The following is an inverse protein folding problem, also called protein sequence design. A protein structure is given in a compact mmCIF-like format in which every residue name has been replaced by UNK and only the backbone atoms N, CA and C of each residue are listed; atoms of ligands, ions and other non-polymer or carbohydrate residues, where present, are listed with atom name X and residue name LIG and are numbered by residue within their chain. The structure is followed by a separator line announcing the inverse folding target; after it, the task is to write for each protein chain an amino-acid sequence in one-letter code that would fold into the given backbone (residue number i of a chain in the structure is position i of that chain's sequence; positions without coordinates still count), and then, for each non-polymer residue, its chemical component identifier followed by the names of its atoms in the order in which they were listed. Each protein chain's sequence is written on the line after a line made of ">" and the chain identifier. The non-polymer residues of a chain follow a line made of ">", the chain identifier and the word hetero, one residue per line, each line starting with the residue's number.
data_IF_123441389032
#
_entry.id   IF_123441389032
#
_cell.length_a   1.000
_cell.length_b   1.000
_cell.length_c   1.000
_cell.angle_alpha   90.00
_cell.angle_beta   90.00
_cell.angle_gamma   90.00
#
_symmetry.space_group_name_H-M   'P 1'
#
loop_
_entity.id
_entity.type
_entity.pdbx_description
1 polymer ?
#
# COMPACT_ATOMS: atom_id res chain seq x y z
N UNK A 1 -15.87 18.92 -20.21
CA UNK A 1 -15.03 17.87 -20.13
C UNK A 1 -13.78 18.17 -19.39
N UNK A 2 -14.21 17.36 -17.53
CA UNK A 2 -12.68 17.65 -17.26
C UNK A 2 -11.87 16.28 -16.92
N UNK A 3 -10.89 16.73 -17.88
CA UNK A 3 -9.79 15.69 -17.78
C UNK A 3 -9.43 15.44 -16.17
N UNK A 4 -9.60 14.22 -15.68
CA UNK A 4 -9.30 13.27 -14.48
C UNK A 4 -7.83 13.23 -14.57
N UNK A 5 -7.44 13.90 -13.67
CA UNK A 5 -5.77 13.46 -13.95
C UNK A 5 -5.63 11.99 -13.04
N UNK A 6 -5.41 11.25 -13.55
CA UNK A 6 -4.97 10.26 -13.37
C UNK A 6 -4.29 10.02 -11.93
N UNK A 7 -4.59 9.42 -11.20
CA UNK A 7 -3.40 9.23 -9.60
C UNK A 7 -2.72 8.70 -9.94
N UNK A 8 -1.56 9.36 -8.80
CA UNK A 8 -0.49 8.58 -8.97
C UNK A 8 0.13 7.29 -9.18
N UNK A 9 -0.63 5.85 -8.21
CA UNK A 9 -0.69 5.02 -8.63
C UNK A 9 -1.68 4.48 -9.85
N UNK A 10 -2.04 5.11 -10.45
CA UNK A 10 -2.47 4.99 -12.06
C UNK A 10 -1.29 4.93 -12.87
N UNK A 11 -0.18 6.24 -12.41
CA UNK A 11 0.67 6.67 -13.74
C UNK A 11 1.97 5.33 -13.60
N UNK A 12 1.98 5.03 -12.54
CA UNK A 12 3.22 4.26 -12.59
C UNK A 12 2.91 2.38 -13.05
N UNK A 13 1.29 2.11 -13.03
CA UNK A 13 1.17 1.29 -14.12
C UNK A 13 0.96 1.41 -15.64
N UNK A 14 1.14 2.32 -15.93
CA UNK A 14 1.65 3.03 -17.37
C UNK A 14 2.94 2.65 -17.82
N UNK A 15 3.80 2.59 -17.41
CA UNK A 15 4.93 2.58 -17.73
C UNK A 15 5.73 1.43 -17.69
N UNK A 16 5.34 -0.06 -17.22
CA UNK A 16 5.34 -1.22 -17.47
C UNK A 16 5.08 -2.06 -18.81
N UNK A 17 4.38 -1.49 -19.59
CA UNK A 17 4.26 -1.81 -21.04
C UNK A 17 4.39 -1.64 -22.33
N UNK A 18 5.64 -2.22 -22.62
CA UNK A 18 6.29 -2.14 -24.11
C UNK A 18 7.36 -3.28 -23.38
N UNK A 19 6.88 -4.55 -24.14
CA UNK A 19 7.33 -6.10 -25.01
C UNK A 19 6.54 -6.83 -24.74
N UNK A 20 5.98 -7.30 -26.09
CA UNK A 20 5.62 -8.33 -26.48
C UNK A 20 4.44 -8.27 -27.68
N UNK A 21 5.25 -7.60 -28.65
CA UNK A 21 4.49 -7.88 -30.05
C UNK A 21 4.87 -9.44 -30.46
N UNK A 22 3.88 -10.17 -30.85
CA UNK A 22 3.74 -11.27 -32.36
C UNK A 22 2.83 -12.05 -32.13
N UNK A 23 2.19 -12.26 -33.35
CA UNK A 23 1.37 -13.23 -33.79
C UNK A 23 0.08 -13.88 -33.56
N UNK A 24 -1.06 -13.30 -33.97
CA UNK A 24 -1.96 -14.97 -34.17
C UNK A 24 -3.27 -14.66 -34.54
N UNK A 25 -3.84 -13.82 -35.61
CA UNK A 25 -5.04 -13.77 -36.13
C UNK A 25 -5.95 -14.95 -35.89
N UNK A 26 -6.73 -15.64 -34.85
CA UNK A 26 -7.98 -16.61 -34.83
C UNK A 26 -8.76 -15.76 -34.01
N UNK A 27 -9.86 -15.69 -34.98
CA UNK A 27 -11.49 -15.25 -34.73
C UNK A 27 -11.99 -16.04 -33.45
N UNK A 28 -12.44 -15.98 -32.10
CA UNK A 28 -13.01 -16.54 -31.20
C UNK A 28 -14.28 -16.11 -30.80
N UNK A 29 -15.00 -16.19 -31.04
CA UNK A 29 -16.81 -16.20 -30.36
C UNK A 29 -16.51 -16.00 -28.72
N UNK A 30 -16.70 -14.99 -28.14
CA UNK A 30 -16.93 -14.56 -26.98
C UNK A 30 -17.34 -15.53 -25.56
N UNK A 31 -15.76 -16.40 -25.47
CA UNK A 31 -15.72 -16.63 -24.11
C UNK A 31 -15.11 -15.52 -23.52
N UNK A 32 -14.89 -15.19 -21.56
CA UNK A 32 -14.91 -14.29 -20.86
C UNK A 32 -13.60 -15.06 -20.83
N UNK A 33 -12.35 -14.43 -20.81
CA UNK A 33 -10.99 -15.03 -20.53
C UNK A 33 -11.21 -15.49 -19.32
N UNK A 34 -10.90 -16.19 -18.62
CA UNK A 34 -10.68 -17.16 -17.13
C UNK A 34 -9.38 -16.06 -17.18
N UNK A 35 -9.64 -15.41 -16.05
CA UNK A 35 -8.08 -14.91 -15.33
C UNK A 35 -7.32 -15.45 -14.96
N UNK A 36 -5.97 -15.28 -15.17
CA UNK A 36 -5.19 -16.44 -14.69
C UNK A 36 -4.80 -16.52 -13.02
N UNK A 37 -5.00 -17.47 -12.70
CA UNK A 37 -4.77 -18.22 -11.06
C UNK A 37 -3.55 -17.03 -10.46
N UNK A 38 -3.72 -17.13 -9.52
CA UNK A 38 -2.95 -16.78 -8.39
C UNK A 38 -2.09 -18.04 -8.44
N UNK A 39 -0.32 -17.61 -8.33
CA UNK A 39 0.39 -18.79 -8.56
C UNK A 39 1.47 -18.49 -7.24
N UNK A 40 1.79 -19.65 -6.87
CA UNK A 40 3.00 -19.42 -5.22
C UNK A 40 4.47 -19.03 -5.86
N UNK A 41 5.36 -18.06 -5.93
CA UNK A 41 6.61 -17.61 -6.33
C UNK A 41 7.54 -17.83 -4.82
N UNK A 42 8.74 -18.22 -4.87
CA UNK A 42 9.85 -18.57 -4.16
C UNK A 42 10.18 -16.76 -3.76
N UNK A 43 10.16 -17.00 -2.36
CA UNK A 43 10.95 -15.88 -1.83
C UNK A 43 12.08 -16.05 -0.69
N UNK A 44 13.18 -15.39 -1.22
CA UNK A 44 14.46 -15.60 -0.32
C UNK A 44 14.09 -15.45 1.22
N UNK A 45 13.16 -15.32 1.85
CA UNK A 45 12.81 -14.74 2.92
C UNK A 45 12.04 -15.89 3.91
N UNK A 46 12.25 -15.72 5.03
CA UNK A 46 10.69 -16.83 5.95
C UNK A 46 10.00 -16.03 6.59
N UNK A 47 10.48 -14.60 7.03
CA UNK A 47 9.81 -13.31 7.56
C UNK A 47 8.81 -12.67 6.73
N UNK A 48 7.99 -12.60 7.90
CA UNK A 48 6.66 -11.92 7.43
C UNK A 48 6.95 -10.31 6.40
N UNK A 49 6.35 -11.13 4.75
CA UNK A 49 6.17 -9.60 4.23
C UNK A 49 5.12 -8.81 4.66
N UNK A 50 5.17 -7.76 4.57
CA UNK A 50 3.79 -6.69 5.20
C UNK A 50 3.71 -5.89 4.05
N UNK A 51 4.45 -6.17 3.50
CA UNK A 51 3.88 -4.21 2.01
C UNK A 51 4.60 -4.62 1.00
N UNK A 52 4.15 -4.43 -0.26
CA UNK A 52 4.88 -4.56 -1.49
C UNK A 52 4.17 -3.19 -2.73
N UNK A 53 5.26 -2.63 -2.91
CA UNK A 53 5.17 -1.74 -3.66
C UNK A 53 5.97 -1.96 -5.27
N UNK A 54 5.41 -0.73 -6.22
CA UNK A 54 5.88 -0.62 -7.40
C UNK A 54 6.70 0.30 -7.33
N UNK A 55 8.02 0.49 -7.82
CA UNK A 55 8.82 1.57 -8.82
C UNK A 55 9.24 1.24 -10.03
N UNK A 56 9.56 2.06 -10.68
CA UNK A 56 10.29 2.42 -11.76
C UNK A 56 11.49 1.16 -12.57
N UNK A 57 11.87 0.53 -11.14
CA UNK A 57 12.68 -0.47 -11.41
C UNK A 57 12.18 -1.74 -11.11
N UNK A 58 11.07 -1.89 -10.79
CA UNK A 58 9.76 -2.76 -10.82
C UNK A 58 9.75 -3.40 -8.99
N UNK A 59 8.77 -4.37 -8.87
CA UNK A 59 8.57 -4.59 -7.84
C UNK A 59 9.30 -4.74 -6.35
N UNK A 60 9.10 -4.23 -5.19
CA UNK A 60 9.58 -4.41 -4.00
C UNK A 60 8.70 -4.24 -3.06
N UNK A 61 9.61 -5.53 -2.06
CA UNK A 61 8.72 -5.76 -0.84
C UNK A 61 9.08 -5.79 0.13
N UNK A 62 8.60 -5.24 1.31
CA UNK A 62 8.91 -4.48 2.86
C UNK A 62 8.95 -5.92 3.47
N UNK A 63 9.96 -6.56 4.62
CA UNK A 63 9.78 -7.58 5.87
C UNK A 63 10.47 -7.63 7.23
N UNK A 64 9.74 -8.02 7.78
CA UNK A 64 10.25 -8.55 9.38
C UNK A 64 12.09 -8.46 8.90
N UNK A 65 12.72 -8.04 10.75
CA UNK A 65 14.13 -7.95 10.47
C UNK A 65 14.57 -7.16 9.33
N UNK A 66 14.17 -5.97 8.56
CA UNK A 66 14.49 -5.02 8.05
C UNK A 66 14.85 -5.31 6.82
N UNK A 67 14.08 -6.56 6.18
CA UNK A 67 14.58 -6.79 4.94
C UNK A 67 13.43 -6.15 4.25
N UNK A 68 14.08 -6.03 2.65
CA UNK A 68 13.96 -5.50 1.59
C UNK A 68 14.35 -6.24 0.34
N UNK A 69 13.29 -6.99 -0.52
CA UNK A 69 13.43 -7.68 -1.42
C UNK A 69 13.17 -6.77 -2.40
N UNK A 70 13.52 -7.06 -3.59
CA UNK A 70 13.26 -6.46 -5.42
C UNK A 70 13.08 -7.88 -5.84
N UNK A 71 11.82 -7.75 -6.93
CA UNK A 71 11.70 -8.47 -7.65
C UNK A 71 12.22 -8.61 -9.23
N UNK A 72 13.13 -9.31 -9.54
CA UNK A 72 13.37 -9.25 -11.13
C UNK A 72 13.01 -10.25 -11.73
N UNK A 73 13.79 -10.26 -13.47
CA UNK A 73 13.39 -11.44 -14.09
C UNK A 73 14.06 -12.91 -13.94
N UNK A 74 14.88 -12.90 -13.08
CA UNK A 74 14.96 -14.19 -12.32
C UNK A 74 14.28 -14.39 -11.15
N UNK A 75 13.42 -13.93 -10.87
CA UNK A 75 12.76 -14.02 -8.99
C UNK A 75 13.29 -12.68 -8.18
N UNK A 76 12.49 -13.31 -7.12
CA UNK A 76 12.80 -12.11 -5.85
C UNK A 76 14.18 -12.17 -5.38
N UNK A 77 14.87 -11.67 -4.90
CA UNK A 77 16.20 -11.21 -4.56
C UNK A 77 15.72 -10.35 -3.32
N UNK A 78 17.06 -10.76 -2.06
CA UNK A 78 16.73 -9.70 -1.58
C UNK A 78 18.04 -8.60 -1.28
N UNK A 79 17.67 -7.51 -1.40
CA UNK A 79 18.73 -6.20 -1.58
C UNK A 79 18.92 -6.11 -0.44
N UNK A 80 18.46 -5.55 1.13
CA UNK A 80 18.65 -4.86 2.43
C UNK A 80 18.56 -6.36 3.48
N UNK A 81 19.04 -6.18 4.27
CA UNK A 81 19.25 -6.96 5.39
C UNK A 81 19.47 -6.16 6.77
N UNK A 82 18.78 -6.10 7.93
CA UNK A 82 19.08 -5.27 8.79
C UNK A 82 17.98 -3.90 9.05
N UNK A 83 17.35 -3.01 7.87
CA UNK A 83 16.44 -1.95 7.85
C UNK A 83 17.53 -0.99 7.57
N UNK A 84 17.47 0.10 7.54
CA UNK A 84 17.82 1.61 7.63
C UNK A 84 18.96 1.76 8.53
N UNK A 85 18.53 1.10 10.35
CA UNK A 85 19.56 1.26 11.30
C UNK A 85 20.36 0.69 11.32
N UNK A 86 20.41 -0.67 10.68
CA UNK A 86 21.22 -2.29 10.84
C UNK A 86 20.92 -2.83 12.17
N UNK A 87 19.34 -2.52 12.57
CA UNK A 87 18.89 -2.95 13.87
C UNK A 87 18.19 -4.74 13.81
N UNK A 88 17.84 -4.45 12.53
CA UNK A 88 16.86 -5.33 12.29
C UNK A 88 14.80 -5.27 12.60
N UNK A 89 14.93 -3.99 12.74
CA UNK A 89 13.68 -3.91 12.80
C UNK A 89 12.96 -4.00 12.15
N UNK A 90 11.62 -4.43 12.08
CA UNK A 90 10.33 -4.79 11.13
C UNK A 90 10.26 -3.47 10.48
N UNK A 91 9.80 -3.84 8.80
CA UNK A 91 9.72 -2.55 8.08
C UNK A 91 7.92 -3.02 7.79
N UNK A 92 7.25 -1.82 7.94
CA UNK A 92 5.64 -2.44 8.01
C UNK A 92 4.72 -1.86 6.97
N UNK A 93 5.25 -0.70 6.91
CA UNK A 93 4.82 0.19 5.43
C UNK A 93 5.87 0.61 4.38
N UNK A 94 5.31 0.99 2.90
CA UNK A 94 6.34 1.45 2.50
C UNK A 94 5.57 2.03 0.98
N UNK A 95 6.05 2.97 0.20
CA UNK A 95 5.35 4.38 -0.76
C UNK A 95 6.55 4.21 -1.78
N UNK A 96 6.30 4.74 -2.87
CA UNK A 96 7.51 5.11 -3.68
C UNK A 96 7.28 6.50 -4.40
N UNK A 97 7.85 7.45 -4.19
CA UNK A 97 7.99 8.85 -5.08
C UNK A 97 7.28 8.87 -6.28
N UNK A 98 6.26 10.25 -6.89
CA UNK A 98 5.65 9.77 -7.90
C UNK A 98 6.76 9.36 -9.69
N UNK A 99 7.98 9.50 -8.83
CA UNK A 99 8.55 9.29 -10.55
C UNK A 99 9.12 8.03 -10.12
N UNK A 100 8.72 6.99 -9.28
CA UNK A 100 9.00 5.79 -9.18
C UNK A 100 10.67 5.68 -8.46
N UNK A 101 11.04 6.35 -8.31
CA UNK A 101 12.81 6.52 -8.42
C UNK A 101 13.11 5.79 -6.73
N UNK A 102 12.65 6.50 -5.90
CA UNK A 102 12.31 6.14 -4.35
C UNK A 102 11.65 5.30 -3.96
N UNK A 103 12.01 4.28 -2.71
CA UNK A 103 11.34 3.75 -2.10
C UNK A 103 11.13 3.64 -0.83
N UNK A 104 10.24 4.21 -0.25
CA UNK A 104 10.51 4.98 1.39
C UNK A 104 9.84 3.85 2.12
N UNK A 105 9.99 3.34 3.17
CA UNK A 105 9.46 2.24 4.16
C UNK A 105 9.70 2.69 5.55
N UNK A 106 8.89 2.30 6.25
CA UNK A 106 8.57 2.50 7.68
C UNK A 106 8.36 1.31 8.38
N UNK A 107 8.86 1.17 10.05
CA UNK A 107 8.57 0.29 10.49
C UNK A 107 8.67 0.34 12.31
N UNK A 108 9.10 -1.04 12.85
CA UNK A 108 9.09 -1.04 14.17
C UNK A 108 10.35 0.17 14.96
N UNK A 109 10.07 0.33 16.39
CA UNK A 109 11.19 1.38 16.90
C UNK A 109 11.61 2.80 16.04
N UNK A 110 10.49 3.10 15.38
CA UNK A 110 10.85 4.74 14.70
C UNK A 110 11.62 4.72 13.17
N UNK A 111 11.75 3.37 12.87
CA UNK A 111 12.61 3.83 11.39
C UNK A 111 11.98 4.29 10.52
N UNK A 112 13.22 4.28 9.82
CA UNK A 112 12.11 5.30 8.45
C UNK A 112 13.76 5.10 7.42
N UNK A 113 13.39 4.25 6.35
CA UNK A 113 14.34 4.44 5.05
C UNK A 113 13.79 4.88 4.17
N UNK A 114 14.69 5.96 2.88
CA UNK A 114 14.60 5.67 1.40
C UNK A 114 15.48 5.30 0.85
N UNK A 115 15.00 4.61 0.26
CA UNK A 115 15.80 3.40 -0.90
C UNK A 115 16.14 4.27 -2.93
N UNK A 116 17.11 4.68 -3.15
CA UNK A 116 17.11 4.75 -4.29
C UNK A 116 17.55 3.76 -5.29
N UNK A 117 16.43 3.31 -6.05
CA UNK A 117 15.94 2.37 -6.92
C UNK A 117 17.12 2.07 -7.85
N UNK A 118 17.48 3.28 -8.46
CA UNK A 118 18.71 3.59 -9.93
C UNK A 118 20.14 3.29 -9.01
N UNK A 119 20.37 3.50 -7.95
CA UNK A 119 21.66 3.53 -7.41
C UNK A 119 21.86 2.66 -6.07
N UNK A 120 21.38 2.51 -5.59
CA UNK A 120 20.91 1.18 -4.25
C UNK A 120 21.83 1.91 -3.19
N UNK A 121 21.46 3.16 -3.28
CA UNK A 121 22.06 3.96 -1.74
C UNK A 121 20.71 4.13 -0.94
N UNK A 122 21.20 3.62 0.27
CA UNK A 122 20.06 3.89 1.32
C UNK A 122 20.14 4.71 2.32
N UNK A 123 19.31 5.44 2.29
CA UNK A 123 19.35 7.08 3.38
C UNK A 123 18.56 6.57 4.23
N UNK A 124 19.27 6.90 5.79
CA UNK A 124 18.72 6.38 7.25
C UNK A 124 17.67 8.18 7.70
N UNK A 125 16.50 8.32 7.45
CA UNK A 125 15.49 9.14 8.17
C UNK A 125 14.90 9.03 9.92
N UNK A 126 15.54 7.45 9.95
CA UNK A 126 14.81 7.27 11.73
C UNK A 126 14.62 7.98 12.39
N UNK A 127 14.18 7.63 13.86
CA UNK A 127 13.85 8.14 14.90
C UNK A 127 13.76 10.22 14.59
N UNK A 128 13.12 10.15 13.84
CA UNK A 128 12.25 11.34 13.21
C UNK A 128 12.00 12.39 14.63
N UNK A 129 12.29 13.51 15.42
CA UNK A 129 12.27 14.12 17.13
C UNK A 129 12.49 13.36 17.98
N UNK A 130 13.21 12.31 17.77
CA UNK A 130 13.67 11.22 18.76
C UNK A 130 12.97 10.56 18.76
N UNK A 131 11.89 10.13 18.49
CA UNK A 131 10.54 8.95 18.28
C UNK A 131 11.13 7.71 18.33
N UNK A 132 10.74 6.83 18.45
CA UNK A 132 11.04 5.28 18.69
C UNK A 132 10.03 4.66 18.61
N UNK A 133 8.27 5.15 18.70
CA UNK A 133 6.77 4.34 18.77
C UNK A 133 7.23 3.69 17.44
N UNK A 134 6.26 2.57 17.03
CA UNK A 134 6.30 1.96 15.68
C UNK A 134 5.86 2.89 14.90
N UNK A 135 6.10 2.75 13.62
CA UNK A 135 5.26 3.64 12.72
C UNK A 135 4.78 1.94 11.76
N UNK A 136 3.34 2.66 11.41
CA UNK A 136 2.68 1.04 10.68
C UNK A 136 2.45 1.32 9.20
N UNK A 137 2.66 2.77 8.87
CA UNK A 137 2.24 2.55 7.08
C UNK A 137 3.06 4.06 6.76
N UNK A 138 3.14 4.26 5.45
CA UNK A 138 4.09 5.52 5.11
C UNK A 138 3.17 5.62 3.53
N UNK A 139 2.47 7.23 3.13
CA UNK A 139 2.39 7.49 2.12
C UNK A 139 3.41 8.70 1.52
N UNK A 140 3.94 8.89 0.38
CA UNK A 140 4.94 9.70 -0.17
C UNK A 140 4.42 10.31 -1.39
N UNK A 141 4.28 11.57 -1.28
CA UNK A 141 4.39 12.38 -2.58
C UNK A 141 5.27 13.15 -3.08
N UNK A 142 5.44 13.66 -4.71
CA UNK A 142 6.31 14.45 -5.23
C UNK A 142 7.50 13.81 -5.61
N UNK A 143 8.54 14.07 -5.98
CA UNK A 143 9.38 13.92 -6.82
C UNK A 143 11.02 13.32 -5.96
N UNK A 144 11.29 12.21 -6.49
CA UNK A 144 12.81 11.73 -5.72
C UNK A 144 13.88 13.37 -5.01
N UNK A 145 13.73 13.52 -3.91
CA UNK A 145 14.87 14.55 -3.63
C UNK A 145 13.94 15.88 -3.04
N UNK A 146 12.04 15.57 -3.18
CA UNK A 146 11.47 16.95 -2.88
C UNK A 146 10.07 16.34 -2.36
N UNK A 147 10.29 15.05 -1.95
CA UNK A 147 8.94 14.28 -1.78
C UNK A 147 8.47 14.76 -0.04
N UNK A 148 7.46 14.63 -0.45
CA UNK A 148 5.77 15.44 0.92
C UNK A 148 6.25 13.52 1.66
N UNK A 149 6.34 13.32 2.75
CA UNK A 149 6.55 12.16 3.33
C UNK A 149 5.19 12.11 4.67
N UNK A 150 4.30 11.03 4.88
CA UNK A 150 3.20 11.27 5.70
C UNK A 150 3.52 9.97 6.75
N UNK A 151 3.83 9.56 7.89
CA UNK A 151 4.40 8.58 8.67
C UNK A 151 2.69 8.29 9.70
N UNK A 152 1.92 6.64 10.00
CA UNK A 152 0.97 6.86 10.32
C UNK A 152 2.03 5.93 11.38
N UNK A 153 1.52 6.40 12.82
CA UNK A 153 1.92 6.09 13.94
C UNK A 153 1.06 5.18 15.29
N UNK A 154 1.41 4.24 16.04
CA UNK A 154 0.92 3.65 17.27
C UNK A 154 0.47 4.81 17.83
N UNK A 155 0.64 5.53 17.53
CA UNK A 155 0.50 6.32 19.15
C UNK A 155 -0.78 7.49 18.71
N UNK A 156 -1.57 7.29 17.53
CA UNK A 156 -2.61 7.81 16.70
C UNK A 156 -1.81 8.78 16.42
N UNK A 157 -0.58 9.00 16.00
CA UNK A 157 -0.08 10.49 15.75
C UNK A 157 0.60 10.31 14.17
N UNK A 158 0.02 11.40 13.14
CA UNK A 158 0.51 11.30 11.94
C UNK A 158 1.63 12.15 12.07
N UNK A 159 3.18 11.66 11.52
CA UNK A 159 4.20 12.31 11.21
C UNK A 159 4.63 13.12 9.70
N UNK A 160 5.02 14.05 9.78
CA UNK A 160 5.08 14.52 8.33
C UNK A 160 6.31 15.43 8.16
N UNK A 161 7.14 14.99 6.88
CA UNK A 161 7.86 16.37 6.23
C UNK A 161 7.46 16.86 5.12
N UNK A 162 7.50 18.46 4.47
CA UNK A 162 7.49 18.31 3.51
C UNK A 162 8.63 18.79 2.68
N UNK A 163 10.11 18.90 3.04
CA UNK A 163 11.68 18.57 2.42
C UNK A 163 12.13 17.54 2.75
N UNK A 164 11.61 16.67 1.64
CA UNK A 164 12.07 14.71 1.56
C UNK A 164 12.48 14.34 3.01
N UNK A 165 12.14 14.54 4.13
CA UNK A 165 12.32 13.89 6.06
C UNK A 165 13.75 14.45 5.86
N UNK A 166 13.94 15.25 5.33
CA UNK A 166 15.34 15.88 5.96
C UNK A 166 15.06 16.53 7.83
N UNK A 167 16.30 16.33 8.73
CA UNK A 167 16.26 16.64 10.18
C UNK A 167 15.75 17.85 10.59
N UNK A 168 15.17 17.95 11.20
CA UNK A 168 14.34 19.22 11.74
C UNK A 168 13.57 19.85 10.64
N UNK A 169 12.57 18.95 10.12
CA UNK A 169 11.70 18.85 8.94
C UNK A 169 10.35 17.94 9.30
N UNK A 170 10.59 17.93 10.52
CA UNK A 170 9.38 16.68 10.58
C UNK A 170 8.49 17.78 12.04
N UNK A 171 7.23 17.52 11.71
CA UNK A 171 5.98 18.09 12.45
C UNK A 171 4.89 16.59 12.71
N UNK A 172 4.32 16.51 13.72
CA UNK A 172 3.56 15.83 13.90
C UNK A 172 2.00 16.12 14.27
N UNK A 173 0.99 15.42 13.86
CA UNK A 173 -0.72 16.08 14.20
C UNK A 173 -1.13 14.54 15.10
N UNK A 174 -2.23 14.67 15.55
CA UNK A 174 -3.43 13.54 16.19
C UNK A 174 -4.71 14.04 15.56
N UNK A 175 -4.82 13.35 14.93
CA UNK A 175 -6.21 13.72 14.09
C UNK A 175 -7.50 13.21 14.89
N UNK A 176 -7.27 12.07 15.61
CA UNK A 176 -8.24 11.38 16.29
C UNK A 176 -8.60 11.70 17.62
N UNK A 177 -8.67 10.41 18.27
CA UNK A 177 -8.61 10.51 19.91
C UNK A 177 -6.90 9.45 20.54
N UNK A 178 -6.24 9.66 19.67
CA UNK A 178 -4.97 8.55 19.87
C UNK A 178 -4.98 7.16 19.74
N UNK A 179 -5.81 6.52 18.89
CA UNK A 179 -6.37 5.40 18.55
C UNK A 179 -4.85 5.29 17.45
N UNK A 180 -4.22 4.00 17.36
CA UNK A 180 -3.07 3.73 16.31
C UNK A 180 -3.59 3.96 15.03
N UNK A 181 -3.21 4.80 13.80
CA UNK A 181 -3.23 4.46 12.65
C UNK A 181 -3.19 3.84 12.06
N UNK A 182 -3.78 3.10 11.49
CA UNK A 182 -3.24 1.89 10.79
C UNK A 182 -3.27 1.63 9.34
N UNK A 183 -3.40 2.74 8.49
CA UNK A 183 -2.91 3.15 7.06
C UNK A 183 -3.41 4.76 6.70
N UNK A 184 -2.81 4.95 6.08
CA UNK A 184 -2.52 6.29 5.05
C UNK A 184 -2.25 5.96 3.62
N UNK A 185 -2.99 6.93 2.78
CA UNK A 185 -2.63 7.00 1.41
C UNK A 185 -3.25 8.59 0.75
N UNK A 186 -2.06 9.17 -0.35
CA UNK A 186 -2.28 10.43 -0.38
C UNK A 186 -2.49 10.53 -2.13
N UNK A 187 -3.71 10.72 -2.83
CA UNK A 187 -4.20 11.23 -3.90
C UNK A 187 -2.97 12.42 -4.50
N UNK A 188 -2.87 13.02 -3.96
CA UNK A 188 -2.09 14.48 -4.35
C UNK A 188 -1.73 14.69 -3.28
N UNK A 189 -0.42 15.97 -3.76
CA UNK A 189 0.72 16.89 -2.94
C UNK A 189 0.44 16.59 -1.10
N UNK A 190 -1.04 17.26 -0.69
CA UNK A 190 -1.56 17.15 0.65
C UNK A 190 -2.89 16.64 0.83
N UNK A 191 -3.29 16.07 -0.39
CA UNK A 191 -5.03 15.39 -0.08
C UNK A 191 -4.25 13.74 0.03
N UNK A 192 -5.79 13.38 1.07
CA UNK A 192 -5.09 11.80 1.64
C UNK A 192 -6.32 12.08 2.59
N UNK A 193 -6.27 10.20 2.93
CA UNK A 193 -7.16 9.85 4.02
C UNK A 193 -6.46 8.77 4.88
N UNK A 194 -6.66 9.06 5.63
CA UNK A 194 -6.33 7.77 6.98
C UNK A 194 -7.21 6.97 7.66
N UNK A 195 -6.82 5.94 8.21
CA UNK A 195 -7.87 4.94 8.70
C UNK A 195 -7.20 4.44 10.20
N UNK A 196 -8.14 4.54 11.46
CA UNK A 196 -7.54 3.97 12.33
C UNK A 196 -8.11 2.68 12.84
N UNK A 197 -7.25 2.05 14.29
CA UNK A 197 -8.06 0.87 14.69
C UNK A 197 -9.01 1.41 15.65
N UNK A 198 -9.98 2.57 15.71
CA UNK A 198 -10.98 2.89 16.34
C UNK A 198 -12.58 3.08 15.26
N UNK A 199 -12.16 2.40 14.10
CA UNK A 199 -13.69 2.66 13.31
C UNK A 199 -13.21 4.25 12.60
N UNK A 200 -12.35 5.10 12.40
CA UNK A 200 -12.36 6.28 11.93
C UNK A 200 -11.31 6.24 10.84
N UNK A 201 -12.21 7.20 9.59
CA UNK A 201 -11.78 7.63 8.37
C UNK A 201 -11.20 8.99 9.06
N UNK A 202 -9.84 9.31 8.10
CA UNK A 202 -10.14 11.05 8.43
C UNK A 202 -9.24 11.63 6.72
N UNK A 203 -9.55 13.09 6.76
CA UNK A 203 -9.38 13.12 5.56
C UNK A 203 -8.33 14.33 5.55
N UNK A 204 -7.59 14.76 4.87
CA UNK A 204 -6.80 16.38 5.02
C UNK A 204 -7.07 16.95 3.41
N UNK A 205 -6.66 18.02 3.38
CA UNK A 205 -6.31 18.56 2.33
C UNK A 205 -5.38 19.63 2.24
N UNK A 206 -4.67 19.72 3.25
CA UNK A 206 -3.35 20.32 3.23
C UNK A 206 -1.90 20.08 4.13
N UNK A 207 -2.48 18.17 4.41
CA UNK A 207 -1.42 17.39 4.50
C UNK A 207 -1.22 17.54 6.14
N UNK A 208 -1.89 18.42 7.05
CA UNK A 208 -1.80 18.83 8.28
C UNK A 208 -2.90 18.57 9.39
N UNK A 209 -3.76 19.27 8.54
CA UNK A 209 -4.89 19.30 8.91
C UNK A 209 -6.50 18.67 8.81
N UNK A 210 -6.64 17.51 9.63
CA UNK A 210 -7.39 16.54 9.74
C UNK A 210 -8.84 16.37 10.04
N UNK A 211 -9.76 16.19 9.26
CA UNK A 211 -11.79 15.98 9.37
C UNK A 211 -11.66 14.90 9.54
N UNK A 212 -12.56 14.51 10.42
CA UNK A 212 -13.60 13.01 10.25
C UNK A 212 -14.29 13.11 9.31
N UNK A 213 -14.21 12.16 8.56
CA UNK A 213 -15.63 11.90 7.22
C UNK A 213 -16.39 10.42 7.52
N UNK A 214 -16.80 10.37 8.94
CA UNK A 214 -17.50 9.29 9.17
C UNK A 214 -18.08 8.07 8.62
N UNK A 215 -17.97 6.99 9.59
CA UNK A 215 -18.56 5.90 9.19
C UNK A 215 -19.72 5.64 10.15
N UNK A 216 -20.58 5.62 9.61
CA UNK A 216 -22.25 5.55 10.40
C UNK A 216 -22.04 3.91 10.08
N UNK A 217 -22.34 3.59 12.00
CA UNK A 217 -22.48 2.51 12.26
C UNK A 217 -21.28 0.76 11.60
N UNK A 218 -19.97 1.51 11.62
CA UNK A 218 -19.06 0.61 11.06
C UNK A 218 -19.01 0.15 12.46
N UNK A 219 -18.75 -1.29 12.74
CA UNK A 219 -18.63 -2.57 14.31
C UNK A 219 -17.38 -2.94 13.75
N UNK A 220 -16.36 -2.57 13.24
CA UNK A 220 -15.23 -3.43 12.91
C UNK A 220 -14.20 -2.33 12.65
N UNK A 221 -12.77 -2.93 12.57
CA UNK A 221 -11.99 -1.70 12.96
C UNK A 221 -11.27 -1.80 11.42
N UNK A 222 -10.38 -0.58 11.46
CA UNK A 222 -9.90 -0.35 9.75
C UNK A 222 -8.43 -0.71 9.79
N UNK A 223 -7.93 -1.50 8.32
CA UNK A 223 -6.67 -1.97 8.55
C UNK A 223 -5.98 -1.31 7.38
N UNK A 224 -6.86 -1.44 6.08
CA UNK A 224 -6.40 -0.72 5.04
C UNK A 224 -7.16 0.51 4.40
N UNK A 225 -6.67 1.33 3.31
CA UNK A 225 -7.33 2.36 2.91
C UNK A 225 -6.57 2.76 1.45
N UNK A 226 -7.77 3.08 0.25
CA UNK A 226 -6.66 3.27 -0.99
C UNK A 226 -7.85 4.54 -1.33
N UNK A 227 -7.42 5.63 -1.84
CA UNK A 227 -7.81 6.85 -2.13
C UNK A 227 -7.27 7.76 -3.27
N UNK A 228 -8.43 7.41 -4.25
CA UNK A 228 -7.87 8.04 -5.18
C UNK A 228 -8.45 9.37 -5.43
N UNK A 229 -9.36 9.69 -4.20
CA UNK A 229 -9.73 11.05 -4.48
C UNK A 229 -10.75 11.74 -3.25
N UNK A 230 -10.93 12.55 -3.35
CA UNK A 230 -11.88 13.01 -2.18
C UNK A 230 -13.33 12.48 -2.02
N UNK A 231 -13.85 11.81 -3.68
CA UNK A 231 -15.14 11.58 -3.45
C UNK A 231 -15.02 9.43 -4.25
N UNK A 232 -13.64 9.18 -3.95
CA UNK A 232 -13.51 7.82 -4.48
C UNK A 232 -12.37 7.61 -3.06
N UNK A 233 -13.15 6.69 -2.09
CA UNK A 233 -12.01 6.15 -1.10
C UNK A 233 -12.60 4.47 -1.15
N UNK A 234 -11.84 4.01 -0.58
CA UNK A 234 -11.55 2.48 -0.55
C UNK A 234 -11.27 2.22 0.76
N UNK A 235 -11.96 1.53 2.18
CA UNK A 235 -11.56 1.03 3.20
C UNK A 235 -11.53 -0.26 3.43
N UNK A 236 -10.23 -1.50 3.34
CA UNK A 236 -10.64 -2.76 4.26
C UNK A 236 -10.93 -2.59 5.78
N UNK A 237 -11.39 -3.93 6.33
CA UNK A 237 -11.45 -3.92 7.56
C UNK A 237 -11.42 -5.31 8.36
N UNK A 238 -11.63 -5.73 9.24
CA UNK A 238 -12.46 -7.41 10.20
C UNK A 238 -13.38 -7.43 9.39
N UNK A 239 -13.38 -8.70 9.35
CA UNK A 239 -15.10 -9.32 9.40
C UNK A 239 -15.03 -9.75 7.92
N UNK A 240 -14.53 -9.32 7.35
CA UNK A 240 -14.59 -9.61 5.87
C UNK A 240 -15.25 -8.29 4.74
N UNK A 241 -15.06 -6.74 6.06
CA UNK A 241 -16.11 -5.87 5.76
C UNK A 241 -15.16 -4.97 4.45
N UNK A 242 -15.46 -4.36 3.46
CA UNK A 242 -15.15 -3.19 3.01
C UNK A 242 -16.06 -1.74 2.89
N UNK A 243 -15.89 -0.56 2.66
CA UNK A 243 -16.45 0.63 2.60
C UNK A 243 -15.98 1.29 1.59
N UNK A 244 -16.91 1.83 0.74
CA UNK A 244 -16.51 2.51 -0.43
C UNK A 244 -17.27 3.97 -0.24
N UNK A 245 -16.52 5.00 -0.13
CA UNK A 245 -17.22 6.54 0.18
C UNK A 245 -16.97 7.30 -1.95
N UNK A 246 -18.07 7.36 -2.20
CA UNK A 246 -18.37 7.92 -3.66
C UNK A 246 -18.53 9.35 -3.51
N UNK A 247 -18.38 10.51 -2.28
CA UNK A 247 -18.26 11.45 -1.94
C UNK A 247 -19.53 12.00 -1.68
N UNK A 248 -20.71 11.21 -1.40
CA UNK A 248 -21.67 11.29 -0.53
C UNK A 248 -22.45 10.55 0.36
N UNK A 249 -21.88 9.25 0.44
CA UNK A 249 -22.38 8.34 1.15
C UNK A 249 -21.41 7.02 0.76
N UNK A 250 -21.57 6.17 2.25
CA UNK A 250 -20.49 4.97 2.49
C UNK A 250 -21.77 3.96 1.68
N UNK A 251 -20.77 3.10 1.09
CA UNK A 251 -21.49 1.71 0.55
C UNK A 251 -20.60 1.14 1.31
N UNK A 252 -21.63 -0.22 2.23
CA UNK A 252 -20.49 -1.67 2.73
C UNK A 252 -20.76 -2.38 1.62
N UNK A 253 -19.61 -3.21 1.47
CA UNK A 253 -19.60 -4.58 1.14
C UNK A 253 -19.59 -5.82 2.15
N UNK A 254 -19.71 -6.57 1.65
CA UNK A 254 -19.41 -8.28 2.64
C UNK A 254 -18.87 -9.34 2.27
N UNK A 255 -17.62 -9.79 2.15
CA UNK A 255 -16.91 -10.41 1.67
C UNK A 255 -16.74 -11.67 2.24
N UNK A 256 -17.33 -12.18 3.18
CA UNK A 256 -17.12 -13.49 4.50
C UNK A 256 -16.67 -12.57 5.85
N UNK A 257 -15.64 -13.28 6.03
CA UNK A 257 -15.63 -13.72 7.74
C UNK A 257 -13.63 -13.10 8.20
N UNK A 258 -13.23 -13.22 6.73
CA UNK A 258 -11.35 -12.85 6.93
C UNK A 258 -11.34 -11.54 7.22
N UNK A 259 -10.48 -11.04 8.01
CA UNK A 259 -9.67 -9.86 8.09
C UNK A 259 -9.05 -9.23 7.12
N UNK A 260 -9.59 -8.02 6.39
CA UNK A 260 -9.05 -7.94 5.08
C UNK A 260 -8.09 -6.92 5.65
N UNK A 261 -6.70 -6.77 5.21
CA UNK A 261 -5.63 -6.22 5.61
C UNK A 261 -4.87 -4.71 4.80
N UNK A 262 -5.20 -4.72 3.55
CA UNK A 262 -4.77 -4.37 2.76
C UNK A 262 -5.95 -4.12 1.22
N UNK A 263 -6.19 -3.53 0.44
CA UNK A 263 -6.64 -2.96 -0.32
C UNK A 263 -6.02 -2.35 -1.69
N UNK A 264 -6.66 -2.34 -2.75
CA UNK A 264 -5.77 -1.86 -4.11
C UNK A 264 -7.22 -1.75 -5.21
N UNK A 265 -7.51 -0.33 -5.19
CA UNK A 265 -8.76 -0.17 -6.44
C UNK A 265 -7.96 0.39 -7.71
N UNK A 266 -8.07 -0.04 -8.74
CA UNK A 266 -7.52 0.81 -10.07
C UNK A 266 -8.51 2.26 -10.13
N UNK A 267 -7.39 3.08 -10.59
CA UNK A 267 -8.50 4.35 -10.82
C UNK A 267 -9.24 4.27 -12.46
N UNK A 268 -10.86 4.57 -11.98
CA UNK A 268 -11.61 4.63 -13.28
C UNK A 268 -12.36 3.62 -13.72
N UNK A 269 -11.89 1.92 -13.34
CA UNK A 269 -11.83 0.87 -14.26
C UNK A 269 -12.77 0.23 -13.40
N UNK A 270 -12.52 0.25 -12.02
CA UNK A 270 -13.13 -0.56 -10.42
C UNK A 270 -12.92 -1.70 -10.65
N UNK A 271 -11.65 -2.23 -11.08
CA UNK A 271 -10.97 -3.47 -10.75
C UNK A 271 -10.04 -2.99 -9.85
N UNK A 272 -10.17 -4.38 -9.07
CA UNK A 272 -8.79 -4.32 -7.67
C UNK A 272 -9.13 -5.56 -7.05
N UNK A 273 -8.15 -5.14 -5.92
CA UNK A 273 -8.14 -6.56 -4.70
C UNK A 273 -8.09 -6.01 -3.56
N UNK A 274 -8.16 -6.82 -2.34
CA UNK A 274 -8.28 -6.71 -1.18
C UNK A 274 -7.77 -8.02 -1.09
N UNK A 275 -7.06 -8.39 0.11
CA UNK A 275 -6.19 -9.16 0.63
C UNK A 275 -6.34 -9.69 2.06
N UNK A 276 -6.11 -10.54 2.72
CA UNK A 276 -6.47 -10.61 4.26
C UNK A 276 -6.20 -12.03 4.81
N UNK A 277 -6.47 -12.90 5.49
CA UNK A 277 -6.93 -13.74 6.87
C UNK A 277 -6.81 -15.05 5.93
N UNK A 278 -5.53 -16.30 6.15
CA UNK A 278 -6.53 -17.28 5.63
C UNK A 278 -6.12 -17.33 3.93
N UNK A 279 -5.42 -16.54 3.47
CA UNK A 279 -4.84 -16.44 2.35
C UNK A 279 -6.31 -15.92 1.38
N UNK A 280 -6.58 -15.55 1.85
CA UNK A 280 -7.47 -14.71 1.33
C UNK A 280 -7.30 -13.65 0.13
N UNK A 281 -7.92 -13.58 -0.99
CA UNK A 281 -8.08 -12.65 -2.12
C UNK A 281 -9.25 -12.18 -2.70
N UNK A 282 -10.08 -10.97 -2.57
CA UNK A 282 -10.56 -10.73 -3.33
C UNK A 282 -10.58 -9.85 -4.63
N UNK A 283 -11.20 -10.04 -5.56
CA UNK A 283 -10.79 -9.20 -7.24
C UNK A 283 -12.41 -8.49 -6.86
N UNK A 284 -12.42 -7.36 -7.26
CA UNK A 284 -13.41 -6.03 -7.91
C UNK A 284 -13.41 -6.63 -9.40
N UNK A 285 -14.51 -6.65 -10.04
CA UNK A 285 -15.18 -6.38 -11.59
C UNK A 285 -16.54 -6.35 -11.56
N UNK A 286 -16.90 -5.40 -10.91
CA UNK A 286 -18.24 -4.89 -10.60
C UNK A 286 -19.02 -5.69 -9.12
N UNK A 287 -18.47 -6.70 -9.01
CA UNK A 287 -18.88 -7.15 -7.43
C UNK A 287 -17.63 -7.63 -7.00
N UNK A 288 -17.33 -7.65 -5.52
CA UNK A 288 -16.58 -8.16 -4.81
C UNK A 288 -16.21 -9.82 -5.10
N UNK A 289 -15.77 -10.92 -5.61
CA UNK A 289 -15.43 -12.25 -5.96
C UNK A 289 -14.16 -12.92 -5.38
N UNK A 290 -14.18 -13.77 -4.43
CA UNK A 290 -13.39 -14.28 -3.31
C UNK A 290 -12.11 -14.99 -5.05
N UNK A 291 -11.34 -14.63 -5.04
CA UNK A 291 -10.34 -15.58 -5.66
C UNK A 291 -9.60 -16.96 -4.96
N UNK A 292 -9.33 -17.91 -6.26
CA UNK A 292 -8.77 -19.33 -5.45
C UNK A 292 -6.66 -18.87 -5.41
N UNK A 293 -6.42 -19.00 -4.04
CA UNK A 293 -5.48 -18.61 -4.01
C UNK A 293 -4.35 -20.30 -3.58
N UNK A 294 -3.10 -20.09 -3.99
CA UNK A 294 -2.41 -21.33 -3.37
C UNK A 294 -1.96 -21.00 -1.95
N UNK A 295 -2.34 -20.74 -1.09
CA UNK A 295 -2.14 -20.11 -0.13
C UNK A 295 -2.90 -20.37 1.20
N UNK A 296 -2.44 -20.93 2.42
CA UNK A 296 -3.74 -20.50 3.53
C UNK A 296 -2.75 -19.55 4.35
N UNK A 297 -1.55 -19.10 4.18
CA UNK A 297 -0.72 -17.87 4.78
C UNK A 297 -1.36 -16.86 4.79
N UNK A 298 -1.67 -15.74 6.08
CA UNK A 298 -2.07 -14.69 5.83
C UNK A 298 -1.45 -13.32 4.90
N UNK A 299 -2.06 -13.04 4.00
CA UNK A 299 -1.59 -11.75 3.37
C UNK A 299 -1.96 -10.88 4.06
N UNK A 300 -0.79 -9.89 3.67
CA UNK A 300 -0.60 -8.67 4.47
C UNK A 300 -0.86 -7.64 3.24
N UNK A 301 -0.44 -7.81 2.30
CA UNK A 301 -0.48 -6.49 0.78
C UNK A 301 -0.97 -6.72 -0.23
N UNK A 302 -1.20 -5.87 -1.46
CA UNK A 302 -1.48 -6.57 -2.64
C UNK A 302 -0.93 -4.83 -3.52
N UNK A 303 -0.36 -5.65 -4.39
CA UNK A 303 -0.36 -4.01 -5.73
C UNK A 303 -0.79 -4.67 -6.82
N UNK A 304 -1.44 -3.78 -7.49
CA UNK A 304 -1.58 -3.71 -9.03
C UNK A 304 -0.55 -3.74 -10.30
N UNK A 305 -0.03 -4.41 -11.09
CA UNK A 305 0.18 -3.88 -11.72
C UNK A 305 0.95 -5.03 -13.26
N UNK A 306 1.81 -4.64 -13.35
CA UNK A 306 2.12 -5.08 -14.72
C UNK A 306 2.18 -7.06 -14.23
N UNK A 307 2.28 -7.61 -13.16
CA UNK A 307 1.53 -8.66 -12.43
C UNK A 307 1.34 -8.22 -11.04
N UNK A 308 0.03 -8.60 -11.40
CA UNK A 308 -0.80 -8.78 -9.84
C UNK A 308 -0.07 -9.19 -8.13
N UNK A 309 0.37 -8.93 -7.61
CA UNK A 309 1.46 -9.32 -6.41
C UNK A 309 0.45 -9.28 -5.18
N UNK A 310 0.41 -10.24 -3.60
CA UNK A 310 0.33 -10.39 -2.81
C UNK A 310 1.53 -11.17 -2.03
N UNK A 311 1.31 -10.41 -0.82
CA UNK A 311 2.65 -10.88 0.18
C UNK A 311 2.23 -11.30 1.70
N UNK A 312 2.63 -11.63 2.31
CA UNK A 312 2.29 -12.18 3.63
C UNK A 312 3.24 -13.00 4.41
N UNK A 313 2.42 -13.44 5.33
CA UNK A 313 3.22 -14.30 6.68
C UNK A 313 4.16 -15.00 6.18
N UNK A 314 5.44 -15.96 6.97
CA UNK A 314 6.03 -17.04 6.09
C UNK A 314 7.17 -16.86 4.92
N UNK A 315 7.28 -15.71 4.42
CA UNK A 315 7.76 -15.41 3.26
C UNK A 315 7.00 -15.50 2.07
N UNK A 316 5.44 -15.88 2.42
CA UNK A 316 4.69 -15.88 1.12
C UNK A 316 4.87 -14.84 -0.22
N UNK A 317 4.78 -15.08 -0.89
CA UNK A 317 4.52 -14.46 -2.65
C UNK A 317 3.59 -15.12 -3.31
N UNK A 318 2.78 -14.64 -3.91
CA UNK A 318 1.79 -14.65 -4.88
C UNK A 318 1.40 -14.40 -5.79
N UNK A 319 1.44 -14.12 -7.45
CA UNK A 319 1.39 -13.63 -9.07
C UNK A 319 0.29 -13.94 -9.35
N UNK A 320 0.18 -13.25 -10.70
CA UNK A 320 -0.48 -13.24 -11.65
C UNK A 320 -0.70 -12.48 -11.90
#
# INVERSE_FOLDING_TARGET
>A
MSEREATRRGVLKGIGASVAAAMGTAALSGSAAASSPWESVESPTGNTLYDVEYTDAGAYAVAGGGVVLERTELGWQKILDGGPTGNGNSLYGADVTDDGKRLWFVGASGAIGEYDVESGVLTDHSAPMDVTNNFNDVSVTGQAGEANVYVAGDSGKMYYSFENGASETWDYVTPGSGSAINAVDFFDDRKGHIVDGNKSVFRTQDGSTWNKIGLADANVNFYGVDSDGFDDVWVSGGGGMLFHWDGVEWTPHDTGDAGLRDIEVTDGDGDGYTVGGGGKVYELDSEWTQNQTPTGQNLKAVVCGSVDIAVGAGGTIIER
#
